data_IF_167422660554
#
_entry.id   IF_167422660554
#
_cell.length_a   1.000
_cell.length_b   1.000
_cell.length_c   1.000
_cell.angle_alpha   90.00
_cell.angle_beta   90.00
_cell.angle_gamma   90.00
#
_symmetry.space_group_name_H-M   'P 1'
#
loop_
_entity.id
_entity.type
_entity.pdbx_description
1 polymer ?
#
# COMPACT_ATOMS: atom_id res chain seq x y z
N UNK A 1 16.89 43.91 -17.69
CA UNK A 1 15.63 43.18 -17.06
C UNK A 1 16.03 42.12 -16.06
N UNK A 2 16.60 42.08 -15.19
CA UNK A 2 17.33 41.48 -14.16
C UNK A 2 16.25 40.07 -13.54
N UNK A 3 16.52 38.89 -14.48
CA UNK A 3 15.85 37.52 -13.88
C UNK A 3 15.42 37.41 -12.82
N UNK A 4 14.30 37.54 -12.24
CA UNK A 4 13.77 37.37 -10.90
C UNK A 4 14.18 35.92 -10.15
N UNK A 5 15.17 34.83 -10.65
CA UNK A 5 15.85 34.02 -10.40
C UNK A 5 16.30 34.04 -9.31
N UNK A 6 17.28 35.27 -9.27
CA UNK A 6 18.69 34.91 -8.02
C UNK A 6 18.15 35.68 -6.78
N UNK A 7 17.24 35.15 -6.42
CA UNK A 7 16.78 35.36 -4.91
C UNK A 7 17.46 34.12 -4.12
N UNK A 8 18.74 34.28 -3.24
CA UNK A 8 19.59 33.09 -2.51
C UNK A 8 18.54 32.60 -1.46
N UNK A 9 17.41 33.50 -0.90
CA UNK A 9 16.13 32.62 -0.08
C UNK A 9 15.22 31.95 -1.07
N UNK A 10 15.20 31.88 -2.09
CA UNK A 10 14.15 31.06 -2.83
C UNK A 10 15.36 29.67 -3.08
N UNK A 11 15.99 29.89 -3.80
CA UNK A 11 17.09 28.85 -4.40
C UNK A 11 17.55 28.03 -2.93
N UNK A 12 17.54 28.37 -1.87
CA UNK A 12 17.71 27.38 -0.47
C UNK A 12 16.53 26.51 -0.31
N UNK A 13 15.35 27.25 -0.82
CA UNK A 13 14.12 26.44 -0.28
C UNK A 13 13.94 25.37 -1.35
N UNK A 14 14.23 25.35 -2.35
CA UNK A 14 14.44 24.44 -3.17
C UNK A 14 15.04 23.56 -3.35
N UNK A 15 16.39 23.72 -3.14
CA UNK A 15 17.43 22.86 -2.76
C UNK A 15 17.38 22.04 -1.03
N UNK A 16 16.14 22.52 -0.30
CA UNK A 16 15.84 21.18 1.08
C UNK A 16 14.91 20.65 0.62
N UNK A 17 13.99 20.47 -0.20
CA UNK A 17 13.00 20.03 -0.75
C UNK A 17 13.85 18.72 -1.58
N UNK A 18 14.87 18.50 -2.08
CA UNK A 18 15.59 18.00 -2.98
C UNK A 18 16.40 16.86 -2.12
N UNK A 19 16.46 16.48 -1.12
CA UNK A 19 17.58 15.80 -0.22
C UNK A 19 16.40 14.71 -0.01
N UNK A 20 14.81 15.40 0.93
CA UNK A 20 13.42 14.70 1.32
C UNK A 20 13.17 14.02 0.06
N UNK A 21 12.88 14.74 -1.56
CA UNK A 21 12.61 14.14 -2.47
C UNK A 21 13.30 13.07 -3.08
N UNK A 22 14.53 13.17 -3.13
CA UNK A 22 15.53 12.16 -3.33
C UNK A 22 15.09 10.41 -2.84
N UNK A 23 15.19 11.20 -1.35
CA UNK A 23 14.67 9.75 -0.31
C UNK A 23 13.29 9.18 -0.69
N UNK A 24 12.01 10.03 -1.08
CA UNK A 24 11.02 9.37 -0.83
C UNK A 24 11.18 9.19 -2.68
N UNK A 25 11.51 9.48 -3.47
CA UNK A 25 11.57 8.85 -4.87
C UNK A 25 12.00 8.02 -5.44
N UNK A 26 13.00 7.00 -4.21
CA UNK A 26 13.69 5.71 -4.88
C UNK A 26 12.92 4.10 -4.32
N UNK A 27 12.77 4.15 -5.00
CA UNK A 27 11.81 3.07 -4.53
C UNK A 27 12.49 1.34 -3.73
N UNK A 28 13.62 1.54 -3.94
CA UNK A 28 14.71 0.65 -3.06
C UNK A 28 14.63 0.82 -1.67
N UNK A 29 15.14 2.23 -1.19
CA UNK A 29 14.46 2.69 0.25
C UNK A 29 12.91 2.81 0.50
N UNK A 30 12.52 2.73 -0.42
CA UNK A 30 10.76 2.48 0.13
C UNK A 30 10.84 0.78 0.53
N UNK A 31 11.41 0.60 -0.09
CA UNK A 31 11.24 -1.42 -0.16
C UNK A 31 11.73 -1.95 1.30
N UNK A 32 13.10 -0.99 1.34
CA UNK A 32 14.18 -1.29 2.59
C UNK A 32 13.38 -1.37 3.73
N UNK A 33 12.66 0.58 4.03
CA UNK A 33 12.13 1.47 5.05
C UNK A 33 10.42 -0.02 5.55
N UNK A 34 10.14 -0.76 4.40
CA UNK A 34 8.92 -1.52 4.63
C UNK A 34 9.78 -2.43 5.42
N UNK A 35 10.31 -3.28 4.81
CA UNK A 35 11.38 -4.69 5.53
C UNK A 35 11.27 -4.17 6.74
N UNK A 36 12.24 -3.24 7.48
CA UNK A 36 12.97 -3.01 8.76
C UNK A 36 11.28 -2.92 9.27
N UNK A 37 10.17 -1.99 8.85
CA UNK A 37 9.04 -2.17 9.70
C UNK A 37 8.27 -3.43 9.92
N UNK A 38 8.23 -4.53 8.82
CA UNK A 38 7.76 -5.80 9.23
C UNK A 38 8.58 -6.50 10.11
N UNK A 39 10.37 -6.59 10.09
CA UNK A 39 11.02 -6.83 10.96
C UNK A 39 11.13 -6.09 12.46
N UNK A 40 10.53 -4.97 12.74
CA UNK A 40 10.09 -4.40 14.22
C UNK A 40 9.08 -5.00 14.64
N UNK A 41 7.71 -5.32 13.78
CA UNK A 41 6.57 -5.54 13.91
C UNK A 41 7.33 -7.03 14.53
N UNK A 42 7.84 -8.26 13.84
CA UNK A 42 7.95 -9.08 14.29
C UNK A 42 8.56 -9.57 15.34
N UNK A 43 9.70 -8.41 15.76
CA UNK A 43 10.32 -8.33 16.96
C UNK A 43 9.19 -7.97 18.14
N UNK A 44 8.75 -6.87 18.13
CA UNK A 44 7.45 -6.67 18.88
C UNK A 44 6.55 -7.86 19.14
N UNK A 45 6.21 -8.69 18.07
CA UNK A 45 4.76 -9.73 18.46
C UNK A 45 5.67 -10.64 18.99
N UNK A 46 7.07 -11.08 19.26
CA UNK A 46 7.79 -11.76 19.81
C UNK A 46 8.13 -11.74 20.98
N UNK A 47 7.77 -10.64 21.55
CA UNK A 47 8.44 -9.84 22.81
C UNK A 47 7.43 -9.55 23.68
N UNK A 48 8.02 -9.37 25.16
CA UNK A 48 7.00 -8.87 26.00
C UNK A 48 6.05 -7.33 25.91
N UNK A 49 6.70 -6.55 24.97
CA UNK A 49 5.80 -5.59 24.50
C UNK A 49 4.50 -5.81 23.32
N UNK A 50 4.58 -7.35 23.12
CA UNK A 50 3.52 -7.53 21.92
C UNK A 50 2.09 -7.18 22.72
N UNK A 51 1.95 -7.53 23.76
CA UNK A 51 0.58 -7.50 25.06
C UNK A 51 0.20 -5.95 24.84
N UNK A 52 1.54 -4.94 25.40
CA UNK A 52 0.83 -3.54 25.51
C UNK A 52 0.58 -2.88 24.09
N UNK A 53 1.27 -3.43 22.92
CA UNK A 53 0.94 -2.85 21.42
C UNK A 53 -0.56 -3.52 21.45
N UNK A 54 -0.56 -4.55 21.64
CA UNK A 54 -2.16 -5.59 21.03
C UNK A 54 -3.39 -4.61 22.09
N UNK A 55 -3.10 -4.49 23.33
CA UNK A 55 -3.90 -4.00 23.79
C UNK A 55 -4.68 -2.28 22.87
N UNK A 56 -3.33 -1.46 22.70
CA UNK A 56 -3.32 -0.32 22.35
C UNK A 56 -4.37 -0.77 20.67
N UNK A 57 -3.55 -1.64 20.18
CA UNK A 57 -4.31 -1.58 18.75
C UNK A 57 -5.75 -2.29 18.70
N UNK A 58 -6.23 -2.87 20.14
CA UNK A 58 -7.71 -3.60 20.10
C UNK A 58 -8.58 -2.45 20.82
N UNK A 59 -8.14 -1.25 21.26
CA UNK A 59 -8.82 0.08 21.59
C UNK A 59 -10.00 -0.08 20.76
N UNK A 60 -11.27 0.04 21.58
CA UNK A 60 -12.42 0.22 20.84
C UNK A 60 -12.91 1.90 20.49
N UNK A 61 -13.70 1.74 19.13
CA UNK A 61 -13.12 3.31 19.22
C UNK A 61 -14.99 3.27 18.73
N UNK A 62 -15.69 4.08 19.60
CA UNK A 62 -17.26 4.54 19.25
C UNK A 62 -17.17 5.47 18.29
N UNK A 63 -18.00 6.00 17.23
CA UNK A 63 -18.17 6.69 17.05
C UNK A 63 -19.94 7.08 16.64
N UNK A 64 -20.20 7.91 17.09
CA UNK A 64 -21.69 8.16 17.17
C UNK A 64 -21.82 9.25 16.60
N UNK A 65 -22.97 9.71 15.64
CA UNK A 65 -23.10 10.36 14.97
C UNK A 65 -24.37 10.41 14.41
N UNK A 66 -25.65 11.32 15.70
CA UNK A 66 -27.48 11.00 15.27
C UNK A 66 -27.31 10.03 15.71
N UNK A 67 -28.11 9.13 14.67
CA UNK A 67 -28.90 7.60 14.93
C UNK A 67 -27.87 6.23 14.20
N UNK A 68 -26.66 7.30 14.10
CA UNK A 68 -25.58 6.17 13.46
C UNK A 68 -24.49 5.57 14.68
N UNK A 69 -24.05 4.64 15.08
CA UNK A 69 -23.67 4.17 15.82
C UNK A 69 -22.27 3.11 15.01
N UNK A 70 -21.13 3.57 14.76
CA UNK A 70 -20.12 2.61 14.39
C UNK A 70 -19.49 2.09 15.93
N UNK A 71 -18.83 1.11 15.69
CA UNK A 71 -18.01 0.29 17.11
C UNK A 71 -16.39 -0.46 15.96
N UNK A 72 -15.71 -0.07 15.89
CA UNK A 72 -14.60 -0.35 15.16
C UNK A 72 -13.24 -0.81 16.41
N UNK A 73 -12.05 -1.76 16.06
CA UNK A 73 -11.19 -1.60 16.70
C UNK A 73 -10.06 -0.39 16.37
N UNK A 74 -9.16 0.04 17.32
CA UNK A 74 -8.09 1.16 16.30
C UNK A 74 -6.84 0.36 15.57
N UNK A 75 -6.81 -0.88 15.38
CA UNK A 75 -6.08 -1.72 14.07
C UNK A 75 -7.12 -1.52 12.98
N UNK A 76 -8.40 -2.09 12.80
CA UNK A 76 -9.57 -2.02 11.92
C UNK A 76 -9.67 -0.45 11.09
N UNK A 77 -9.64 0.37 12.14
CA UNK A 77 -9.81 1.65 11.60
C UNK A 77 -8.92 2.39 10.78
N UNK A 78 -7.24 2.06 11.17
CA UNK A 78 -6.09 2.65 11.19
C UNK A 78 -6.15 1.67 9.53
N UNK A 79 -6.06 0.30 9.52
CA UNK A 79 -6.09 -0.39 8.67
C UNK A 79 -6.97 0.28 6.76
N UNK A 80 -7.89 0.11 6.96
CA UNK A 80 -9.18 0.85 6.28
C UNK A 80 -8.57 2.19 5.88
N UNK A 81 -8.17 2.74 6.49
CA UNK A 81 -7.98 4.51 6.61
C UNK A 81 -6.49 4.45 5.54
N UNK A 82 -5.12 3.62 5.80
CA UNK A 82 -4.59 3.59 5.34
C UNK A 82 -4.35 2.59 4.14
N UNK A 83 -5.58 1.94 3.87
CA UNK A 83 -5.59 1.05 2.72
C UNK A 83 -6.48 2.12 2.14
N UNK A 84 -7.13 2.70 2.35
CA UNK A 84 -8.18 3.79 1.72
C UNK A 84 -7.39 4.57 0.69
N UNK A 85 -6.24 5.74 1.78
CA UNK A 85 -5.22 6.27 0.74
C UNK A 85 -4.42 5.56 -0.18
N UNK A 86 -3.59 4.30 0.27
CA UNK A 86 -3.02 3.39 -1.00
C UNK A 86 -4.24 3.41 -1.75
N UNK A 87 -5.32 2.60 -2.19
CA UNK A 87 -5.99 2.31 -3.48
C UNK A 87 -6.14 3.61 -3.95
N UNK A 88 -6.33 4.81 -2.95
CA UNK A 88 -6.59 6.30 -3.87
C UNK A 88 -5.21 6.27 -5.06
N UNK A 89 -4.29 6.63 -4.43
CA UNK A 89 -3.16 6.22 -4.69
C UNK A 89 -2.84 5.79 -6.52
N UNK A 90 -3.32 4.09 -5.79
CA UNK A 90 -3.04 3.51 -7.01
C UNK A 90 -4.12 3.88 -8.57
N UNK A 91 -5.27 4.26 -7.70
CA UNK A 91 -6.44 4.37 -8.82
C UNK A 91 -6.11 5.56 -9.45
N UNK A 92 -5.58 6.43 -8.90
CA UNK A 92 -5.41 7.82 -9.69
C UNK A 92 -3.88 7.01 -10.88
N UNK A 93 -3.10 6.45 -9.97
CA UNK A 93 -1.69 5.77 -11.46
C UNK A 93 -2.79 4.80 -12.27
N UNK A 94 -3.84 3.68 -12.25
CA UNK A 94 -4.33 3.15 -13.15
C UNK A 94 -4.98 3.98 -14.13
N UNK A 95 -6.19 4.86 -13.56
CA UNK A 95 -6.62 5.95 -14.39
C UNK A 95 -5.58 6.93 -15.28
N UNK A 96 -4.39 7.24 -14.87
CA UNK A 96 -3.22 7.62 -15.64
C UNK A 96 -2.75 6.47 -16.63
N UNK A 97 -2.56 4.91 -16.26
CA UNK A 97 -2.19 4.36 -17.38
C UNK A 97 -3.20 3.95 -18.86
N UNK A 98 -4.82 4.03 -18.24
CA UNK A 98 -5.62 3.72 -18.64
C UNK A 98 -6.08 4.70 -19.75
N UNK A 99 -5.75 6.35 -19.42
CA UNK A 99 -6.12 7.31 -20.42
C UNK A 99 -4.87 7.72 -21.09
N UNK A 100 -3.29 7.48 -20.44
CA UNK A 100 -2.41 8.40 -21.58
C UNK A 100 -1.54 7.32 -21.47
N UNK A 101 -1.43 6.01 -20.54
CA UNK A 101 -0.24 5.12 -20.54
C UNK A 101 -0.43 3.82 -21.71
N UNK A 102 0.11 2.55 -20.77
CA UNK A 102 0.13 1.54 -21.68
C UNK A 102 -1.12 0.67 -21.87
N UNK A 103 -2.36 1.07 -20.88
CA UNK A 103 -3.22 0.27 -21.18
C UNK A 103 -4.52 1.03 -22.02
N UNK A 104 -4.10 2.47 -22.81
CA UNK A 104 -4.72 2.93 -23.50
C UNK A 104 -5.19 2.25 -24.46
N UNK A 105 -4.30 1.04 -25.23
CA UNK A 105 -4.57 0.39 -26.19
C UNK A 105 -4.84 -0.52 -25.72
N UNK A 106 -6.16 -1.29 -26.46
CA UNK A 106 -6.48 -2.71 -26.14
C UNK A 106 -5.62 -3.91 -26.74
N UNK A 107 -4.87 -3.87 -27.77
CA UNK A 107 -3.95 -4.60 -28.25
C UNK A 107 -3.09 -4.28 -27.12
N UNK A 108 -2.36 -3.48 -26.72
CA UNK A 108 -1.32 -3.68 -25.69
C UNK A 108 -2.21 -4.59 -24.12
N UNK A 109 -2.97 -3.39 -23.74
CA UNK A 109 -3.66 -3.73 -22.20
C UNK A 109 -3.60 -5.33 -22.41
N UNK A 110 -4.08 -6.36 -23.40
CA UNK A 110 -4.56 -7.49 -23.34
C UNK A 110 -3.87 -8.73 -22.69
N UNK A 111 -2.17 -8.24 -23.21
CA UNK A 111 -1.03 -8.70 -22.77
C UNK A 111 -0.97 -9.07 -21.06
N UNK A 112 -0.79 -7.78 -20.21
CA UNK A 112 -0.86 -7.57 -18.98
C UNK A 112 -2.43 -8.06 -18.32
N UNK A 113 -2.99 -7.92 -19.35
CA UNK A 113 -4.51 -8.13 -18.39
C UNK A 113 -4.59 -10.05 -18.47
N UNK A 114 -4.03 -10.65 -19.08
CA UNK A 114 -4.21 -11.62 -19.46
C UNK A 114 -3.63 -12.64 -18.06
N UNK A 115 -2.21 -12.06 -18.28
CA UNK A 115 -1.17 -12.30 -16.88
C UNK A 115 -1.89 -11.65 -15.81
N UNK A 116 -2.45 -10.97 -15.49
CA UNK A 116 -3.05 -10.61 -14.27
C UNK A 116 -4.38 -11.55 -13.79
N UNK A 117 -5.13 -12.20 -14.40
CA UNK A 117 -6.64 -12.82 -14.45
C UNK A 117 -5.23 -14.23 -14.37
N UNK A 118 -4.82 -14.74 -14.86
CA UNK A 118 -3.75 -15.69 -14.69
C UNK A 118 -3.11 -15.80 -13.45
N UNK A 119 -2.46 -15.00 -12.80
CA UNK A 119 -2.02 -14.57 -11.63
C UNK A 119 -3.30 -14.73 -10.58
N UNK A 120 -3.65 -14.03 -10.91
CA UNK A 120 -4.92 -14.65 -10.00
C UNK A 120 -5.60 -15.76 -9.74
N UNK A 121 -5.89 -16.13 -10.97
CA UNK A 121 -6.76 -17.42 -10.89
C UNK A 121 -6.39 -18.66 -10.35
N UNK A 122 -5.03 -18.88 -10.99
CA UNK A 122 -4.28 -20.02 -10.70
C UNK A 122 -3.78 -19.96 -8.97
N UNK A 123 -3.12 -19.46 -8.47
CA UNK A 123 -3.12 -19.15 -7.25
C UNK A 123 -4.88 -19.79 -6.12
N UNK A 124 -5.59 -18.87 -6.41
CA UNK A 124 -6.66 -19.10 -5.72
C UNK A 124 -7.55 -20.11 -5.77
N UNK A 125 -7.26 -20.93 -7.19
CA UNK A 125 -8.06 -22.44 -7.53
C UNK A 125 -6.89 -23.25 -6.96
N UNK A 126 -5.62 -22.95 -6.91
CA UNK A 126 -4.55 -24.39 -6.01
C UNK A 126 -5.39 -24.26 -4.25
N UNK A 127 -5.39 -22.59 -3.82
CA UNK A 127 -5.90 -22.90 -2.93
C UNK A 127 -7.01 -23.16 -2.13
N UNK A 128 -8.00 -23.60 -2.89
CA UNK A 128 -9.36 -23.77 -2.99
C UNK A 128 -9.52 -25.56 -3.49
N UNK A 129 -8.79 -26.34 -3.89
CA UNK A 129 -8.87 -26.92 -4.19
C UNK A 129 -8.14 -27.53 -3.02
N UNK A 130 -7.23 -27.30 -2.36
CA UNK A 130 -6.47 -28.13 -0.84
C UNK A 130 -7.46 -27.46 0.19
N UNK A 131 -8.03 -25.94 0.42
CA UNK A 131 -8.66 -25.73 1.70
C UNK A 131 -10.52 -25.63 1.39
N UNK A 132 -11.13 -26.22 0.23
CA UNK A 132 -12.63 -25.42 -0.18
C UNK A 132 -12.98 -26.15 1.52
N UNK A 133 -13.03 -27.44 2.17
CA UNK A 133 -13.76 -28.01 3.19
C UNK A 133 -13.47 -27.15 4.38
N UNK A 134 -12.04 -26.44 4.76
CA UNK A 134 -11.72 -26.09 6.04
C UNK A 134 -11.73 -24.32 5.93
N UNK A 135 -11.27 -23.97 5.40
CA UNK A 135 -11.23 -22.28 4.96
C UNK A 135 -11.40 -21.53 3.73
N UNK A 136 -12.97 -21.82 3.12
CA UNK A 136 -12.75 -21.42 1.70
C UNK A 136 -12.76 -19.96 1.36
N UNK A 137 -13.27 -19.44 2.61
CA UNK A 137 -12.54 -17.78 2.39
C UNK A 137 -11.37 -17.13 2.25
N UNK A 138 -10.30 -17.98 2.32
CA UNK A 138 -8.88 -17.85 2.10
C UNK A 138 -8.59 -17.64 1.41
N UNK A 139 -8.94 -18.34 0.09
CA UNK A 139 -8.61 -17.73 -1.27
C UNK A 139 -7.87 -16.26 -1.39
N UNK A 140 -8.33 -15.14 -1.40
CA UNK A 140 -7.62 -14.18 -1.47
C UNK A 140 -6.41 -13.50 -1.10
N UNK A 141 -5.88 -14.46 0.19
CA UNK A 141 -4.59 -14.57 0.23
C UNK A 141 -3.80 -15.13 -0.56
N UNK A 142 -3.35 -16.00 -0.85
CA UNK A 142 -2.62 -16.11 -1.93
C UNK A 142 -2.34 -15.18 -3.33
N UNK A 143 -3.10 -14.74 -3.56
CA UNK A 143 -3.51 -13.75 -5.05
C UNK A 143 -2.94 -12.23 -4.41
N UNK A 144 -2.74 -12.13 -3.20
CA UNK A 144 -2.75 -10.29 -3.07
C UNK A 144 -0.89 -10.59 -2.98
N UNK A 145 -0.77 -8.89 -4.17
CA UNK A 145 0.66 -9.08 -4.20
C UNK A 145 0.88 -7.52 -3.93
N UNK A 146 2.16 -7.44 -3.08
CA UNK A 146 2.50 -6.39 -2.68
C UNK A 146 3.43 -5.46 -4.07
N UNK A 147 3.01 -4.42 -4.24
CA UNK A 147 3.51 -3.74 -5.21
C UNK A 147 4.92 -3.38 -4.88
N UNK A 148 4.45 -2.39 -3.74
CA UNK A 148 5.57 -1.57 -3.26
C UNK A 148 7.09 -2.36 -2.94
N UNK A 149 6.85 -3.83 -2.35
CA UNK A 149 7.93 -4.53 -2.25
C UNK A 149 8.67 -5.29 -3.93
N UNK A 150 7.20 -5.60 -4.93
CA UNK A 150 7.86 -6.34 -6.16
C UNK A 150 9.11 -5.20 -6.63
N UNK A 151 8.77 -3.67 -7.07
CA UNK A 151 9.39 -2.96 -7.40
C UNK A 151 10.02 -2.33 -6.55
N UNK A 152 10.23 -2.88 -5.48
CA UNK A 152 11.84 -2.25 -4.99
C UNK A 152 12.73 -3.02 -4.64
N UNK A 153 12.48 -4.30 -5.06
CA UNK A 153 13.59 -5.53 -5.40
C UNK A 153 13.96 -5.34 -6.92
N UNK A 154 13.11 -4.68 -8.20
CA UNK A 154 13.63 -5.19 -9.62
C UNK A 154 14.38 -3.81 -9.36
#
# INVERSE_FOLDING_TARGET
MSSIYREPAVVRRISQRSSLKRITSNSTIAAAVMVLAALIALVVANSPAHEVVREILEVQMSFSFGMIHAHMALETFVNDFLMAIFFLLVGIELKYEVTVGQLRKPRQAMLPMLAAVGGVAVPALIYLALNASTAPHGWATPIATDIAFALGVM
#
